data_IF_278757520826
#
_entry.id   IF_278757520826
#
_cell.length_a   1.000
_cell.length_b   1.000
_cell.length_c   1.000
_cell.angle_alpha   90.00
_cell.angle_beta   90.00
_cell.angle_gamma   90.00
#
_symmetry.space_group_name_H-M   'P 1'
#
loop_
_entity.id
_entity.type
_entity.pdbx_description
1 polymer ?
#
# COMPACT_ATOMS: atom_id res chain seq x y z
N UNK A 1 12.82 5.11 -7.60
CA UNK A 1 13.61 6.17 -8.13
C UNK A 1 13.34 6.85 -6.50
N UNK A 2 12.24 7.02 -5.61
CA UNK A 2 12.39 7.50 -4.55
C UNK A 2 13.00 7.23 -3.44
N UNK A 3 13.53 5.89 -3.31
CA UNK A 3 14.53 5.10 -2.71
C UNK A 3 15.85 6.10 -2.49
N UNK A 4 16.36 6.07 -3.73
CA UNK A 4 18.12 6.07 -4.25
C UNK A 4 17.78 7.60 -4.23
N UNK A 5 17.17 8.60 -4.06
CA UNK A 5 16.51 9.71 -3.31
C UNK A 5 16.63 10.27 -1.97
N UNK A 6 15.77 9.29 -1.46
CA UNK A 6 16.12 9.17 -0.13
C UNK A 6 17.66 8.72 0.81
N UNK A 7 18.45 7.64 -0.18
CA UNK A 7 19.48 7.38 0.44
C UNK A 7 20.50 8.66 -0.33
N UNK A 8 20.54 9.31 -1.05
CA UNK A 8 21.42 10.18 -1.33
C UNK A 8 21.22 11.59 -0.17
N UNK A 9 19.95 11.88 -0.09
CA UNK A 9 19.41 12.39 1.32
C UNK A 9 20.52 12.12 2.62
N UNK A 10 20.30 10.77 2.87
CA UNK A 10 20.98 10.07 4.03
C UNK A 10 22.40 10.51 3.89
N UNK A 11 22.90 10.07 2.80
CA UNK A 11 24.31 10.03 2.44
C UNK A 11 24.71 11.39 2.77
N UNK A 12 24.29 12.77 1.71
CA UNK A 12 24.82 14.13 1.80
C UNK A 12 24.92 14.56 3.32
N UNK A 13 23.46 14.25 4.26
CA UNK A 13 23.09 14.92 5.13
C UNK A 13 23.41 14.48 7.19
N UNK A 14 23.33 13.07 6.49
CA UNK A 14 23.81 12.03 7.95
C UNK A 14 24.96 11.74 7.68
N UNK A 15 25.67 11.14 6.78
CA UNK A 15 26.95 10.64 6.87
C UNK A 15 28.14 11.49 6.57
N UNK A 16 28.97 11.47 7.92
CA UNK A 16 30.02 12.36 7.91
C UNK A 16 29.73 13.51 8.73
N UNK A 17 28.58 13.82 9.55
CA UNK A 17 28.66 14.97 10.28
C UNK A 17 28.82 15.00 11.84
N UNK A 18 29.21 15.65 12.46
CA UNK A 18 28.96 15.89 14.10
C UNK A 18 27.77 15.99 14.85
N UNK A 19 27.28 15.06 15.43
CA UNK A 19 25.61 15.18 16.32
C UNK A 19 25.92 15.49 17.71
N UNK A 20 25.27 16.37 17.56
CA UNK A 20 25.03 17.08 19.04
C UNK A 20 23.50 16.00 19.84
N UNK A 21 23.38 14.88 19.59
CA UNK A 21 22.08 14.01 20.68
C UNK A 21 21.57 14.62 21.68
N UNK A 22 21.71 15.76 22.63
CA UNK A 22 21.43 16.21 23.13
C UNK A 22 20.62 17.45 22.97
N UNK A 23 21.22 18.46 22.12
CA UNK A 23 20.93 19.70 21.55
C UNK A 23 19.15 19.05 20.38
N UNK A 24 19.46 17.95 19.38
CA UNK A 24 19.06 17.89 18.58
C UNK A 24 17.71 17.18 19.43
N UNK A 25 17.50 16.36 20.48
CA UNK A 25 17.31 16.04 21.42
C UNK A 25 15.87 17.00 21.96
N UNK A 26 15.96 17.70 22.00
CA UNK A 26 15.95 19.00 23.21
C UNK A 26 14.98 19.97 22.16
N UNK A 27 15.57 19.56 21.08
CA UNK A 27 14.61 20.42 19.61
C UNK A 27 13.69 19.29 19.53
N UNK A 28 13.61 18.41 19.24
CA UNK A 28 12.56 17.19 18.77
C UNK A 28 11.60 17.38 19.83
N UNK A 29 11.16 17.53 21.17
CA UNK A 29 10.56 17.78 21.77
C UNK A 29 9.70 18.80 21.90
N UNK A 30 10.58 19.56 21.48
CA UNK A 30 9.55 20.92 21.05
C UNK A 30 8.26 20.49 19.78
N UNK A 31 8.48 19.75 19.23
CA UNK A 31 7.69 19.57 18.20
C UNK A 31 6.30 18.82 18.70
N UNK A 32 5.22 19.44 18.58
CA UNK A 32 3.96 19.19 18.91
C UNK A 32 3.45 17.88 18.44
N UNK A 33 3.40 17.00 19.03
CA UNK A 33 2.93 15.24 18.61
C UNK A 33 0.76 14.97 19.04
N UNK A 34 0.61 15.43 17.72
CA UNK A 34 -0.76 14.83 17.21
C UNK A 34 -1.73 13.54 18.72
N UNK A 35 -0.24 12.76 19.29
CA UNK A 35 -0.52 11.60 19.79
C UNK A 35 0.03 11.89 20.98
N UNK A 36 -0.71 11.42 22.09
CA UNK A 36 -0.40 11.80 23.67
C UNK A 36 1.14 10.37 23.98
N UNK A 37 0.79 9.42 22.98
CA UNK A 37 1.55 8.26 23.57
C UNK A 37 2.26 7.64 21.49
N UNK A 38 3.57 7.78 21.99
CA UNK A 38 4.09 7.20 20.60
C UNK A 38 3.91 5.55 20.23
N UNK A 39 3.12 4.69 20.94
CA UNK A 39 2.55 3.80 20.43
C UNK A 39 1.35 4.10 19.94
N UNK A 40 0.55 5.07 20.32
CA UNK A 40 -0.25 5.40 19.95
C UNK A 40 -0.67 5.95 18.46
N UNK A 41 0.84 6.60 17.96
CA UNK A 41 1.34 7.50 16.55
C UNK A 41 1.45 5.96 15.78
N UNK A 42 2.25 5.00 16.58
CA UNK A 42 2.20 3.86 15.40
C UNK A 42 1.29 2.85 14.71
N UNK A 43 0.58 2.98 15.77
CA UNK A 43 -0.90 2.30 15.54
C UNK A 43 -1.56 3.04 14.81
N UNK A 44 -1.64 4.01 15.12
CA UNK A 44 -2.64 5.26 13.98
C UNK A 44 -1.94 5.46 12.66
N UNK A 45 -0.72 5.39 12.60
CA UNK A 45 0.05 5.62 11.36
C UNK A 45 -0.40 4.44 10.48
N UNK A 46 -0.27 2.86 11.17
CA UNK A 46 -0.41 1.78 10.83
C UNK A 46 -1.09 1.83 10.27
N UNK A 47 -2.56 2.17 10.66
CA UNK A 47 -4.21 2.02 10.52
C UNK A 47 -4.22 3.19 9.30
N UNK A 48 -4.01 4.30 9.29
CA UNK A 48 -3.82 5.16 8.50
C UNK A 48 -3.40 4.75 7.22
N UNK A 49 -1.75 3.82 6.74
CA UNK A 49 -1.48 3.11 5.82
C UNK A 49 -2.46 2.09 5.33
N UNK A 50 -2.77 1.11 6.12
CA UNK A 50 -4.17 0.33 5.97
C UNK A 50 -5.53 0.54 5.32
N UNK A 51 -6.30 1.60 5.52
CA UNK A 51 -6.80 2.45 5.09
C UNK A 51 -6.99 3.04 4.02
N UNK A 52 -5.63 2.94 3.61
CA UNK A 52 -5.11 3.95 1.75
C UNK A 52 -5.27 3.01 1.16
N UNK A 53 -4.67 1.79 1.92
CA UNK A 53 -4.49 0.64 0.51
C UNK A 53 -5.78 -0.26 0.98
N UNK A 54 -6.45 -0.36 1.61
CA UNK A 54 -7.67 -1.09 1.67
C UNK A 54 -8.81 -1.72 0.21
N UNK A 55 -9.03 -0.56 -0.46
CA UNK A 55 -9.42 -0.75 -1.65
C UNK A 55 -8.96 -1.45 -2.18
N UNK A 56 -7.59 -1.41 -2.54
CA UNK A 56 -6.70 -2.28 -3.42
C UNK A 56 -6.31 -4.08 -3.22
N UNK A 57 -6.32 -3.75 -1.84
CA UNK A 57 -6.22 -4.90 -1.10
C UNK A 57 -7.20 -5.96 -1.50
N UNK A 58 -8.05 -5.65 -1.47
CA UNK A 58 -9.78 -5.85 -1.97
C UNK A 58 -9.77 -6.30 -3.28
N UNK A 59 -9.80 -5.73 -4.59
CA UNK A 59 -9.48 -6.04 -5.63
C UNK A 59 -8.30 -7.05 -6.04
N UNK A 60 -7.12 -6.85 -5.40
CA UNK A 60 -6.25 -7.71 -5.66
C UNK A 60 -6.09 -9.00 -5.26
N UNK A 61 -6.83 -8.99 -3.70
CA UNK A 61 -7.17 -10.08 -3.52
C UNK A 61 -8.13 -11.21 -3.82
N UNK A 62 -8.94 -10.75 -4.61
CA UNK A 62 -10.12 -11.49 -5.06
C UNK A 62 -9.08 -12.57 -6.53
N UNK A 63 -8.35 -11.95 -6.97
CA UNK A 63 -7.49 -12.03 -8.42
C UNK A 63 -6.21 -12.98 -8.08
N UNK A 64 -5.36 -12.77 -7.13
CA UNK A 64 -4.53 -13.22 -6.69
C UNK A 64 -4.86 -15.03 -6.60
N UNK A 65 -3.96 -15.81 -7.30
CA UNK A 65 -4.67 -17.61 -7.29
C UNK A 65 -3.03 -18.24 -6.25
N UNK A 66 -1.76 -17.17 -6.28
CA UNK A 66 -0.81 -17.68 -5.51
C UNK A 66 -0.64 -17.11 -4.32
N UNK A 67 -1.51 -17.52 -3.56
CA UNK A 67 -1.49 -16.76 -1.85
C UNK A 67 0.05 -17.13 -0.93
N UNK A 68 0.57 -17.89 -1.25
CA UNK A 68 1.90 -18.27 -0.95
C UNK A 68 2.91 -16.98 -1.51
N UNK A 69 3.21 -16.81 -2.44
CA UNK A 69 3.89 -16.10 -3.36
C UNK A 69 3.40 -14.13 -2.97
N UNK A 70 2.11 -14.42 -2.76
CA UNK A 70 1.18 -12.81 -2.17
C UNK A 70 1.60 -12.40 -0.53
N UNK A 71 1.98 -13.60 0.11
CA UNK A 71 2.30 -13.46 1.56
C UNK A 71 4.06 -12.97 1.37
N UNK A 72 4.40 -13.84 0.62
CA UNK A 72 6.24 -13.48 0.79
C UNK A 72 6.28 -12.04 0.67
N UNK A 73 5.99 -11.76 -1.07
CA UNK A 73 5.51 -10.27 -1.55
C UNK A 73 5.36 -9.23 -0.78
N UNK A 74 4.03 -9.62 0.30
CA UNK A 74 3.85 -8.60 1.30
C UNK A 74 4.01 -8.70 2.18
N UNK A 75 5.01 -9.49 3.32
CA UNK A 75 6.07 -9.25 3.95
C UNK A 75 7.87 -8.53 3.35
N UNK A 76 7.80 -8.98 1.92
CA UNK A 76 8.89 -8.07 1.72
C UNK A 76 8.79 -6.61 1.24
N UNK A 77 7.28 -6.41 0.84
CA UNK A 77 7.29 -4.90 0.58
C UNK A 77 6.99 -4.68 2.07
N UNK A 78 6.23 -4.95 3.11
CA UNK A 78 6.58 -4.62 4.68
C UNK A 78 7.89 -3.73 5.39
N UNK A 79 8.88 -5.30 4.89
CA UNK A 79 10.14 -4.94 5.04
C UNK A 79 10.62 -3.45 4.62
N UNK A 80 10.55 -3.57 3.79
CA UNK A 80 11.27 -2.68 2.29
C UNK A 80 10.59 -1.10 3.05
N UNK A 81 9.67 -1.00 2.91
CA UNK A 81 9.13 0.22 3.37
C UNK A 81 9.48 0.63 5.10
N UNK A 82 9.61 -0.65 5.86
CA UNK A 82 10.06 -0.29 7.22
C UNK A 82 11.60 0.28 7.29
N UNK A 83 12.58 -0.47 6.06
CA UNK A 83 13.95 0.06 6.28
C UNK A 83 13.52 1.70 5.56
N UNK A 84 12.52 1.92 4.64
CA UNK A 84 13.22 3.52 3.99
C UNK A 84 12.26 4.31 5.79
N UNK A 85 11.40 3.67 5.91
CA UNK A 85 10.80 4.89 7.27
C UNK A 85 12.01 5.04 8.30
N UNK A 86 12.76 4.21 8.58
CA UNK A 86 13.76 4.02 9.65
C UNK A 86 14.70 4.87 9.09
N UNK A 87 15.22 5.05 7.39
CA UNK A 87 16.04 6.12 7.26
C UNK A 87 15.78 7.14 7.00
N UNK A 88 14.58 7.40 6.74
CA UNK A 88 13.83 8.82 7.20
C UNK A 88 13.87 9.38 8.36
N UNK A 89 13.64 7.93 9.60
CA UNK A 89 13.50 8.80 10.75
C UNK A 89 14.60 9.69 11.24
N UNK A 90 15.92 8.69 10.54
CA UNK A 90 17.26 9.17 11.09
C UNK A 90 17.64 10.64 10.44
N UNK A 91 17.01 11.13 9.41
CA UNK A 91 17.38 12.13 8.47
C UNK A 91 16.55 13.07 8.68
N UNK A 92 15.30 12.90 9.37
CA UNK A 92 14.52 14.11 10.27
C UNK A 92 15.48 14.17 11.38
N UNK A 93 15.46 13.12 12.52
CA UNK A 93 16.32 13.58 13.81
C UNK A 93 17.59 14.73 13.67
N UNK A 94 18.54 13.82 12.67
CA UNK A 94 19.31 14.71 12.06
C UNK A 94 19.51 16.10 11.83
N UNK A 95 17.85 16.66 11.05
CA UNK A 95 17.83 17.71 11.08
C UNK A 95 16.93 18.40 11.60
N UNK A 96 16.25 17.95 13.08
CA UNK A 96 15.57 18.73 13.91
C UNK A 96 15.18 19.78 13.74
N UNK A 97 15.90 20.53 13.57
CA UNK A 97 15.84 22.48 13.70
C UNK A 97 15.07 22.46 12.21
N UNK A 98 14.88 22.13 11.58
CA UNK A 98 14.66 21.82 10.18
C UNK A 98 12.69 21.25 10.22
N UNK A 99 12.86 20.33 10.97
CA UNK A 99 11.44 20.00 11.15
C UNK A 99 10.71 20.91 11.73
N UNK A 100 11.19 21.68 12.38
CA UNK A 100 10.29 22.55 13.09
C UNK A 100 9.60 23.65 12.59
N UNK A 101 10.80 23.94 11.12
CA UNK A 101 10.33 25.10 10.34
C UNK A 101 9.84 24.98 9.76
N UNK A 102 9.93 23.44 8.63
CA UNK A 102 9.34 23.31 7.50
C UNK A 102 7.74 22.54 7.60
N UNK A 103 6.97 23.01 6.71
CA UNK A 103 5.84 22.16 6.89
C UNK A 103 6.03 20.46 5.71
N UNK A 104 6.80 20.77 4.80
CA UNK A 104 7.73 19.69 4.47
C UNK A 104 9.54 19.07 4.45
N UNK A 105 9.87 18.60 5.65
CA UNK A 105 10.68 18.84 6.36
C UNK A 105 11.93 17.54 5.14
N UNK A 106 11.68 17.02 4.79
CA UNK A 106 12.08 16.04 3.66
C UNK A 106 12.80 16.97 2.60
N UNK A 107 11.62 17.57 1.61
CA UNK A 107 11.76 18.54 0.60
C UNK A 107 13.17 20.05 1.14
N UNK A 108 12.69 20.54 2.46
CA UNK A 108 13.54 21.35 3.47
C UNK A 108 15.12 21.05 3.02
N UNK A 109 15.28 19.44 3.79
CA UNK A 109 16.56 18.34 3.54
C UNK A 109 16.85 18.55 1.88
N UNK A 110 16.45 17.98 1.42
CA UNK A 110 16.55 17.83 -0.14
C UNK A 110 17.35 19.10 -1.01
N UNK A 111 16.69 20.35 -0.98
CA UNK A 111 17.38 21.53 -0.86
C UNK A 111 19.06 21.85 -0.65
N UNK A 112 19.11 20.99 0.50
CA UNK A 112 20.53 21.21 0.98
C UNK A 112 21.48 20.63 -0.11
N UNK A 113 21.21 19.51 -0.33
CA UNK A 113 21.78 18.61 -1.32
C UNK A 113 22.29 19.30 -2.37
N UNK A 114 21.48 19.38 -3.05
CA UNK A 114 21.22 20.74 -4.21
C UNK A 114 19.54 21.64 -4.69
N UNK A 115 19.76 22.71 -5.23
CA UNK A 115 18.20 23.11 -5.56
C UNK A 115 17.89 21.99 -6.93
N UNK A 116 18.90 21.80 -7.97
CA UNK A 116 17.83 21.22 -8.98
C UNK A 116 17.11 19.39 -8.41
N UNK A 117 18.36 19.30 -7.69
CA UNK A 117 17.94 17.82 -6.73
C UNK A 117 16.39 18.02 -5.85
N UNK A 118 16.67 19.23 -5.23
CA UNK A 118 15.22 19.39 -4.78
C UNK A 118 13.85 19.44 -5.87
N UNK A 119 13.90 19.96 -6.48
CA UNK A 119 12.94 20.62 -7.68
C UNK A 119 12.51 19.32 -8.14
N UNK A 120 13.65 18.02 -8.78
CA UNK A 120 13.36 16.77 -9.34
C UNK A 120 12.48 15.69 -7.77
N UNK A 121 13.13 16.16 -6.60
CA UNK A 121 12.46 15.48 -5.59
C UNK A 121 10.66 16.03 -5.37
N UNK A 122 10.64 17.63 -5.44
CA UNK A 122 9.24 17.74 -5.52
C UNK A 122 8.52 17.28 -6.67
N UNK A 123 8.95 17.54 -7.85
CA UNK A 123 8.52 16.87 -9.03
C UNK A 123 7.81 15.13 -8.94
N UNK A 124 9.40 14.43 -8.02
CA UNK A 124 8.78 13.14 -7.83
C UNK A 124 7.79 12.67 -6.44
N UNK A 125 7.67 13.38 -5.92
CA UNK A 125 6.65 13.92 -4.47
C UNK A 125 5.39 13.91 -5.32
N UNK A 126 5.21 14.88 -5.96
CA UNK A 126 4.20 15.49 -6.61
C UNK A 126 3.74 14.63 -7.27
N UNK A 127 4.23 13.96 -8.73
CA UNK A 127 3.70 12.56 -8.86
C UNK A 127 3.01 11.37 -8.13
N UNK A 128 3.85 11.28 -7.31
CA UNK A 128 2.54 10.37 -6.04
C UNK A 128 1.95 10.47 -5.89
N UNK A 129 1.53 11.84 -5.05
CA UNK A 129 0.14 12.16 -4.28
C UNK A 129 -0.48 12.59 -5.64
N UNK A 130 -0.16 13.22 -6.80
CA UNK A 130 -1.23 13.06 -7.76
C UNK A 130 -1.80 11.41 -8.14
N UNK A 131 -0.53 10.83 -8.29
CA UNK A 131 -1.18 8.92 -8.51
C UNK A 131 -2.56 8.62 -7.53
N UNK A 132 -1.93 8.67 -6.16
CA UNK A 132 -2.61 8.61 -4.94
C UNK A 132 -4.19 9.38 -5.62
N UNK A 133 -4.14 10.48 -5.49
CA UNK A 133 -5.42 11.24 -4.66
C UNK A 133 -6.34 10.69 -6.41
N UNK A 134 -5.85 10.58 -7.55
CA UNK A 134 -6.36 10.57 -8.51
C UNK A 134 -7.12 9.27 -8.66
N UNK A 135 -6.18 8.43 -8.02
CA UNK A 135 -7.23 6.99 -8.15
C UNK A 135 -8.52 6.94 -6.92
N UNK A 136 -7.96 7.93 -6.00
CA UNK A 136 -9.32 7.52 -4.95
C UNK A 136 -10.39 8.75 -5.46
N UNK A 137 -10.34 9.35 -6.26
CA UNK A 137 -11.17 10.59 -6.40
C UNK A 137 -11.58 9.58 -7.81
N UNK A 138 -11.34 9.03 -8.77
CA UNK A 138 -12.01 8.47 -9.55
C UNK A 138 -12.28 7.18 -9.22
N UNK A 139 -12.26 6.02 -7.78
CA UNK A 139 -12.49 5.10 -7.23
C UNK A 139 -14.23 5.83 -6.58
N UNK A 140 -13.78 7.14 -5.87
CA UNK A 140 -15.28 7.65 -4.98
C UNK A 140 -15.97 7.92 -5.66
N UNK A 141 -16.06 8.93 -6.95
CA UNK A 141 -16.62 8.90 -7.83
C UNK A 141 -17.42 7.44 -9.02
N UNK A 142 -16.85 7.02 -9.39
CA UNK A 142 -17.29 5.25 -9.81
C UNK A 142 -18.31 4.94 -8.99
N UNK A 143 -18.26 5.02 -7.23
CA UNK A 143 -19.27 4.29 -6.21
C UNK A 143 -20.59 5.23 -6.21
N UNK A 144 -20.29 6.60 -6.08
CA UNK A 144 -21.46 7.38 -6.60
C UNK A 144 -22.13 7.66 -7.83
N UNK A 145 -21.30 7.47 -9.06
CA UNK A 145 -21.96 7.36 -10.25
C UNK A 145 -22.92 6.93 -10.48
N UNK A 146 -22.88 5.14 -9.91
CA UNK A 146 -24.08 3.52 -10.39
C UNK A 146 -23.86 3.55 -11.73
N UNK A 147 -23.13 3.85 -12.65
CA UNK A 147 -23.38 3.47 -13.71
C UNK A 147 -23.12 4.89 -14.50
N UNK A 148 -23.65 5.85 -14.43
CA UNK A 148 -23.93 7.02 -15.08
C UNK A 148 -22.77 7.89 -15.13
N UNK A 149 -22.65 8.26 -16.69
CA UNK A 149 -21.13 8.86 -16.82
C UNK A 149 -21.13 10.37 -15.95
N UNK A 150 -22.35 10.85 -16.68
CA UNK A 150 -23.16 12.17 -16.50
C UNK A 150 -22.51 12.61 -14.56
N UNK A 151 -23.03 12.12 -14.10
CA UNK A 151 -23.00 11.93 -12.23
C UNK A 151 -21.41 11.62 -11.98
N UNK A 152 -20.63 10.41 -12.54
CA UNK A 152 -19.31 10.23 -12.72
C UNK A 152 -18.63 11.94 -12.44
N UNK A 153 -18.84 12.32 -14.25
CA UNK A 153 -18.13 13.87 -13.97
C UNK A 153 -18.57 14.73 -13.11
N UNK A 154 -19.75 15.07 -12.86
CA UNK A 154 -19.97 15.68 -11.23
C UNK A 154 -19.81 15.05 -10.15
N UNK A 155 -19.71 14.03 -9.76
CA UNK A 155 -18.69 13.84 -8.77
C UNK A 155 -17.64 14.02 -8.27
N UNK A 156 -16.90 13.79 -9.12
CA UNK A 156 -15.17 13.59 -9.73
C UNK A 156 -14.71 15.42 -9.18
N UNK A 157 -15.35 15.53 -10.34
CA UNK A 157 -15.26 17.51 -10.35
C UNK A 157 -16.12 17.91 -8.55
N UNK A 158 -16.64 17.61 -7.99
CA UNK A 158 -17.56 18.23 -6.98
C UNK A 158 -16.21 17.47 -5.38
N UNK A 159 -15.48 15.99 -5.97
CA UNK A 159 -14.34 15.82 -4.80
C UNK A 159 -13.29 16.91 -4.99
N UNK A 160 -12.97 16.82 -6.34
CA UNK A 160 -11.67 17.76 -6.76
C UNK A 160 -11.84 19.11 -5.67
N UNK A 161 -13.15 19.61 -6.34
CA UNK A 161 -13.44 21.08 -5.57
C UNK A 161 -13.29 21.35 -4.11
N UNK A 162 -14.03 20.33 -3.56
CA UNK A 162 -13.80 20.48 -1.89
C UNK A 162 -12.45 19.66 -1.49
N UNK A 163 -11.91 19.07 -2.21
CA UNK A 163 -10.41 19.26 -2.16
C UNK A 163 -9.66 20.55 -1.94
N UNK A 164 -9.63 21.10 -3.58
CA UNK A 164 -8.84 21.97 -3.30
C UNK A 164 -9.27 23.13 -2.24
N UNK A 165 -10.73 22.99 -1.71
CA UNK A 165 -11.12 24.13 -0.98
C UNK A 165 -10.60 23.72 0.79
N UNK A 166 -10.79 22.44 0.62
CA UNK A 166 -9.74 22.21 2.49
C UNK A 166 -8.53 22.17 1.84
N UNK A 167 -7.55 21.88 0.71
CA UNK A 167 -6.45 22.49 1.09
C UNK A 167 -6.03 23.78 1.32
N UNK A 168 -6.91 24.95 1.47
CA UNK A 168 -6.62 26.47 2.13
C UNK A 168 -6.26 26.23 3.45
N UNK A 169 -6.84 25.26 4.22
CA UNK A 169 -6.28 25.21 6.03
C UNK A 169 -4.69 24.69 6.27
N UNK A 170 -4.01 24.53 5.44
CA UNK A 170 -2.15 24.48 5.45
C UNK A 170 -2.27 23.23 5.59
N UNK A 171 -0.90 22.84 5.14
CA UNK A 171 -0.59 21.56 5.26
C UNK A 171 -0.53 20.48 6.58
N UNK A 172 0.28 21.46 7.54
CA UNK A 172 0.46 20.82 8.80
C UNK A 172 -0.88 20.90 9.80
N UNK A 173 -2.08 22.17 9.38
CA UNK A 173 -2.69 21.78 10.27
C UNK A 173 -3.93 20.60 9.59
N UNK A 174 -3.71 20.33 8.36
CA UNK A 174 -4.36 19.25 7.55
C UNK A 174 -4.18 17.99 7.84
N UNK A 175 -2.75 17.73 8.02
CA UNK A 175 -2.01 16.34 8.62
C UNK A 175 -2.34 16.35 10.13
N UNK A 176 -2.16 17.65 10.93
CA UNK A 176 -2.83 17.16 12.09
C UNK A 176 -4.32 16.80 12.61
N UNK A 177 -5.13 17.35 11.70
CA UNK A 177 -6.54 16.76 11.80
C UNK A 177 -6.44 15.35 10.96
N UNK A 178 -6.30 15.41 10.20
CA UNK A 178 -6.56 14.19 9.11
C UNK A 178 -5.86 12.89 9.36
N UNK A 179 -4.85 12.97 10.24
CA UNK A 179 -4.16 11.61 10.16
C UNK A 179 -4.83 10.99 11.73
N UNK A 180 -5.11 11.62 12.97
CA UNK A 180 -6.26 11.03 13.61
C UNK A 180 -7.46 10.53 13.39
N UNK A 181 -8.49 11.29 12.39
CA UNK A 181 -9.74 10.76 11.88
C UNK A 181 -9.67 9.55 10.55
N UNK A 182 -8.20 9.66 10.13
CA UNK A 182 -8.33 8.32 9.14
C UNK A 182 -7.66 7.77 9.91
N UNK A 183 -6.99 7.95 10.66
CA UNK A 183 -6.02 6.46 11.47
C UNK A 183 -7.24 5.76 12.68
N UNK A 184 -8.27 6.60 13.27
CA UNK A 184 -9.38 6.23 14.34
C UNK A 184 -10.25 4.78 13.36
N UNK A 185 -10.32 5.48 12.12
CA UNK A 185 -11.51 5.06 10.96
C UNK A 185 -10.37 3.82 11.06
N UNK A 186 -9.23 4.06 10.82
CA UNK A 186 -8.45 2.70 10.22
C UNK A 186 -8.41 1.73 11.11
N UNK A 187 -8.40 1.93 12.45
CA UNK A 187 -8.15 1.12 13.71
C UNK A 187 -8.99 0.37 13.73
N UNK A 188 -10.11 0.92 13.79
CA UNK A 188 -12.16 0.13 13.44
C UNK A 188 -11.90 -1.27 12.36
N UNK A 189 -11.10 -0.67 10.86
CA UNK A 189 -11.26 -1.48 10.10
C UNK A 189 -10.46 -2.70 10.34
N UNK A 190 -9.05 -2.23 10.91
CA UNK A 190 -8.16 -3.44 11.07
C UNK A 190 -8.76 -4.15 12.52
N UNK A 191 -9.22 -3.56 13.41
CA UNK A 191 -9.93 -4.58 14.49
C UNK A 191 -11.28 -5.57 13.17
N UNK A 192 -12.16 -5.42 12.39
CA UNK A 192 -12.64 -5.70 11.70
C UNK A 192 -11.86 -6.78 10.62
N UNK A 193 -10.60 -6.75 9.99
CA UNK A 193 -9.89 -7.71 9.63
C UNK A 193 -9.36 -8.19 10.08
N UNK A 194 -8.92 -8.14 11.57
CA UNK A 194 -7.83 -9.06 12.16
C UNK A 194 -9.45 -10.11 12.94
N UNK A 195 -10.29 -9.68 13.39
CA UNK A 195 -11.68 -10.15 13.94
C UNK A 195 -11.65 -11.79 12.58
N UNK A 196 -12.34 -10.93 11.93
CA UNK A 196 -12.38 -11.44 10.46
C UNK A 196 -11.52 -12.53 10.23
N UNK A 197 -10.20 -12.68 9.98
CA UNK A 197 -9.07 -13.21 9.48
C UNK A 197 -8.95 -14.66 10.79
N UNK A 198 -9.31 -13.83 12.39
CA UNK A 198 -9.19 -15.26 12.84
C UNK A 198 -10.43 -16.14 13.22
N UNK A 199 -11.92 -15.67 12.95
CA UNK A 199 -13.16 -16.19 12.92
C UNK A 199 -12.80 -17.34 11.61
N UNK A 200 -12.40 -16.39 10.39
CA UNK A 200 -12.05 -17.51 8.99
C UNK A 200 -10.92 -18.31 8.91
N UNK A 201 -10.24 -18.21 10.05
CA UNK A 201 -8.45 -18.92 9.57
C UNK A 201 -8.92 -20.26 9.02
N UNK A 202 -9.45 -21.14 9.18
CA UNK A 202 -9.83 -22.50 8.53
C UNK A 202 -10.65 -22.56 7.34
N UNK A 203 -11.61 -21.83 6.99
CA UNK A 203 -11.58 -21.43 5.79
C UNK A 203 -10.59 -20.87 4.63
N UNK A 204 -9.69 -19.52 5.05
CA UNK A 204 -9.10 -19.65 4.76
C UNK A 204 -8.05 -20.52 4.09
N UNK A 205 -7.34 -21.08 5.22
CA UNK A 205 -6.37 -22.16 5.03
C UNK A 205 -7.08 -23.49 4.18
N UNK A 206 -8.30 -23.81 4.14
CA UNK A 206 -8.77 -24.58 2.83
C UNK A 206 -8.57 -23.91 1.20
N UNK A 207 -9.61 -22.77 1.86
CA UNK A 207 -9.35 -22.28 0.40
C UNK A 207 -7.67 -22.27 -0.14
N UNK A 208 -6.58 -21.94 0.46
CA UNK A 208 -5.32 -21.93 0.05
C UNK A 208 -4.81 -23.25 -0.71
N UNK A 209 -5.16 -24.35 0.07
CA UNK A 209 -5.01 -25.29 -0.49
C UNK A 209 -5.36 -26.01 -1.26
N UNK A 210 -6.95 -25.63 -1.72
CA UNK A 210 -7.90 -26.08 -2.66
C UNK A 210 -6.77 -25.20 -3.96
N UNK A 211 -6.62 -24.01 -3.85
CA UNK A 211 -5.82 -23.03 -4.86
C UNK A 211 -4.42 -24.05 -5.78
N UNK A 212 -3.45 -23.66 -4.30
CA UNK A 212 -2.54 -24.75 -4.56
C UNK A 212 -2.44 -25.91 -4.99
N UNK A 213 -3.38 -26.65 -4.61
CA UNK A 213 -3.86 -27.84 -5.40
C UNK A 213 -4.30 -28.17 -7.37
N UNK A 214 -5.05 -27.15 -7.46
CA UNK A 214 -5.50 -26.44 -8.45
C UNK A 214 -4.61 -26.21 -9.65
N UNK A 215 -3.80 -25.54 -9.00
CA UNK A 215 -2.35 -24.83 -9.59
C UNK A 215 -1.52 -25.95 -9.97
N UNK A 216 -1.09 -26.77 -9.02
CA UNK A 216 -0.67 -28.02 -9.69
C UNK A 216 -1.16 -29.04 -10.94
N UNK A 217 -2.23 -29.43 -10.53
CA UNK A 217 -3.14 -29.67 -11.44
C UNK A 217 -3.04 -28.75 -12.58
N UNK A 218 -3.60 -27.77 -12.93
CA UNK A 218 -3.31 -27.23 -14.32
C UNK A 218 -1.98 -26.82 -14.99
N UNK A 219 -1.13 -26.78 -14.31
CA UNK A 219 0.21 -26.52 -14.71
C UNK A 219 0.88 -28.44 -15.25
N UNK A 220 0.17 -29.61 -14.82
CA UNK A 220 0.39 -30.73 -15.01
C UNK A 220 0.32 -30.66 -16.72
N UNK A 221 -1.07 -29.96 -16.89
CA UNK A 221 -2.26 -29.78 -17.65
C UNK A 221 -0.97 -29.00 -18.91
N UNK A 222 -0.53 -28.15 -18.49
CA UNK A 222 0.81 -27.44 -19.71
C UNK A 222 1.85 -28.49 -20.08
N UNK A 223 2.24 -29.53 -19.02
CA UNK A 223 3.65 -29.77 -19.23
C UNK A 223 3.66 -30.83 -20.35
N UNK A 224 4.57 -30.52 -21.93
CA UNK A 224 4.49 -31.61 -22.44
C UNK A 224 5.29 -33.15 -22.04
N UNK A 225 6.00 -33.30 -20.92
CA UNK A 225 5.94 -34.45 -20.35
C UNK A 225 5.20 -35.66 -19.41
N UNK A 226 3.99 -34.78 -19.45
CA UNK A 226 3.44 -35.41 -18.19
C UNK A 226 1.83 -34.85 -19.09
N UNK A 227 1.05 -36.92 -18.86
CA UNK A 227 -0.08 -36.95 -18.97
C UNK A 227 -1.02 -36.72 -18.14
N UNK A 228 -2.24 -35.55 -18.33
CA UNK A 228 -3.08 -35.22 -17.18
C UNK A 228 -4.17 -36.50 -17.35
N UNK A 229 -4.61 -37.30 -16.05
CA UNK A 229 -4.87 -38.73 -15.57
C UNK A 229 -6.41 -37.87 -15.25
N UNK A 230 -7.28 -38.79 -15.88
CA UNK A 230 -8.57 -38.96 -15.46
C UNK A 230 -9.28 -38.75 -14.04
N UNK A 231 -8.35 -39.28 -12.79
CA UNK A 231 -8.33 -38.81 -11.69
C UNK A 231 -7.93 -37.16 -11.20
N UNK A 232 -7.01 -37.16 -12.27
CA UNK A 232 -6.14 -35.34 -11.95
C UNK A 232 -7.41 -34.30 -12.51
N UNK A 233 -8.62 -34.81 -13.80
CA UNK A 233 -9.74 -33.82 -13.81
C UNK A 233 -10.56 -33.64 -12.74
N UNK A 234 -10.98 -35.27 -12.28
CA UNK A 234 -12.05 -35.07 -11.42
C UNK A 234 -11.95 -34.44 -9.82
N UNK A 235 -10.17 -34.17 -9.61
CA UNK A 235 -9.95 -34.05 -8.43
C UNK A 235 -9.74 -32.61 -8.82
N UNK A 236 -9.08 -31.83 -9.72
CA UNK A 236 -10.11 -30.42 -9.93
C UNK A 236 -11.14 -29.86 -10.35
N UNK A 237 -12.22 -30.29 -10.73
CA UNK A 237 -13.53 -30.26 -10.21
C UNK A 237 -13.99 -30.71 -8.90
N UNK A 238 -13.72 -31.65 -8.52
CA UNK A 238 -14.11 -31.41 -6.75
C UNK A 238 -13.19 -29.97 -5.97
N UNK A 239 -12.01 -29.91 -6.27
CA UNK A 239 -11.41 -28.78 -5.95
C UNK A 239 -11.89 -27.66 -5.85
N UNK A 240 -12.54 -27.51 -7.32
CA UNK A 240 -13.65 -26.32 -7.86
C UNK A 240 -14.69 -25.71 -6.85
N UNK A 241 -15.40 -27.12 -7.15
CA UNK A 241 -16.92 -27.31 -6.22
C UNK A 241 -16.37 -26.78 -4.77
N UNK A 242 -15.45 -27.48 -4.01
CA UNK A 242 -15.29 -26.89 -2.95
C UNK A 242 -15.17 -26.03 -2.26
N UNK A 243 -14.44 -24.83 -3.33
CA UNK A 243 -14.10 -23.47 -3.09
C UNK A 243 -15.25 -22.26 -3.07
N UNK A 244 -14.95 -21.42 -2.47
CA UNK A 244 -15.87 -19.93 -2.26
C UNK A 244 -15.94 -19.39 -3.20
N UNK A 245 -14.74 -19.28 -4.64
CA UNK A 245 -15.36 -19.13 -5.57
C UNK A 245 -16.01 -19.70 -6.42
N UNK A 246 -16.58 -18.98 -7.97
CA UNK A 246 -17.74 -19.89 -8.89
C UNK A 246 -16.62 -20.19 -9.60
N UNK A 247 -17.24 -21.81 -9.53
CA UNK A 247 -16.45 -23.29 -10.42
C UNK A 247 -15.96 -22.34 -11.96
N UNK A 248 -16.69 -21.48 -12.69
CA UNK A 248 -16.06 -21.23 -13.89
C UNK A 248 -14.70 -20.34 -13.81
N UNK A 249 -15.14 -19.11 -12.94
CA UNK A 249 -14.03 -18.48 -12.94
C UNK A 249 -12.89 -18.83 -12.11
N UNK A 250 -13.16 -19.63 -11.64
CA UNK A 250 -11.69 -20.25 -10.50
C UNK A 250 -11.42 -21.27 -11.86
N UNK A 251 -12.01 -21.59 -12.27
CA UNK A 251 -10.74 -22.62 -13.78
C UNK A 251 -10.15 -21.19 -14.69
N UNK A 252 -11.28 -20.33 -15.10
CA UNK A 252 -10.84 -19.45 -15.99
C UNK A 252 -9.05 -18.82 -15.77
N UNK A 253 -9.59 -18.57 -14.20
CA UNK A 253 -8.12 -17.13 -13.13
C UNK A 253 -7.01 -18.65 -13.64
N UNK A 254 -6.88 -19.55 -13.08
CA UNK A 254 -5.91 -21.07 -12.49
C UNK A 254 -5.39 -20.83 -14.16
N UNK A 255 -5.80 -20.85 -15.38
CA UNK A 255 -5.07 -21.31 -16.61
C UNK A 255 -4.41 -19.82 -16.90
N UNK A 256 -5.22 -19.22 -17.06
CA UNK A 256 -5.01 -17.70 -17.08
C UNK A 256 -3.42 -17.95 -16.36
N UNK A 257 -3.47 -18.18 -15.10
CA UNK A 257 -1.93 -17.74 -14.19
C UNK A 257 -1.21 -18.66 -14.58
N UNK A 258 -1.24 -20.24 -14.81
CA UNK A 258 -0.39 -21.01 -15.69
C UNK A 258 0.33 -20.75 -16.80
N UNK A 259 -0.62 -19.95 -17.76
CA UNK A 259 0.30 -19.63 -19.11
C UNK A 259 0.85 -18.24 -18.92
N UNK A 260 0.20 -17.34 -17.92
CA UNK A 260 1.31 -15.99 -17.97
C UNK A 260 2.73 -16.66 -17.15
N UNK A 261 2.89 -17.69 -16.71
CA UNK A 261 3.81 -18.36 -15.91
C UNK A 261 4.62 -19.21 -17.10
N UNK A 262 4.09 -19.56 -17.96
CA UNK A 262 4.61 -20.28 -18.90
C UNK A 262 5.02 -19.00 -20.11
N UNK A 263 4.61 -18.50 -19.92
CA UNK A 263 4.93 -16.98 -21.49
C UNK A 263 4.27 -17.74 -22.43
N UNK A 264 3.03 -18.41 -22.76
CA UNK A 264 1.65 -18.54 -23.24
C UNK A 264 0.83 -17.49 -23.38
N UNK A 265 1.49 -17.11 -24.72
CA UNK A 265 0.07 -15.99 -25.20
C UNK A 265 -1.23 -16.18 -25.51
N UNK A 266 -2.88 -15.62 -25.27
CA UNK A 266 -3.74 -16.63 -25.38
C UNK A 266 -4.01 -16.96 -27.14
N UNK A 267 -4.28 -18.11 -27.31
CA UNK A 267 -4.50 -18.55 -28.71
C UNK A 267 -6.59 -18.11 -29.10
#
# INVERSE_FOLDING_TARGET
MILVMIAVIFMTNVLGRHWDFEEMNRISQTIQSPFPSVWMSVVNYFAVCVMSAIAMAFVMGGSIFKINEAEKSGAWGGFMVGVIFFITTLILFANSDKVVKSDVPMLAIAKEVNPIFATLYAFVIFGLIFNTVFSLYYALGKRFAAGSEKRFKFFVTAFSLSGFLVSFMGFRQLVAVMYPVIGYMGLLMLVVLVVASYRKKAKIRKEKEIRNHLLAIVEKAYDPDQDLTPQDKEKAEQLRDASIIDNQTLREDSHAQVRQELGIDEK
#
